data_IF_803718503480
#
_entry.id   IF_803718503480
#
_cell.length_a   1.000
_cell.length_b   1.000
_cell.length_c   1.000
_cell.angle_alpha   90.00
_cell.angle_beta   90.00
_cell.angle_gamma   90.00
#
_symmetry.space_group_name_H-M   'P 1'
#
loop_
_entity.id
_entity.type
_entity.pdbx_description
1 polymer ?
#
# COMPACT_ATOMS: atom_id res chain seq x y z
N UNK A 1 30.24 50.03 -28.74
CA UNK A 1 29.57 48.15 -28.08
C UNK A 1 28.86 47.59 -27.60
N UNK A 2 28.70 46.37 -27.77
CA UNK A 2 27.87 45.78 -27.07
C UNK A 2 28.48 45.36 -25.80
N UNK A 3 27.30 45.45 -24.78
CA UNK A 3 27.30 44.81 -23.27
C UNK A 3 25.99 44.81 -22.86
N UNK A 4 24.82 43.84 -23.42
CA UNK A 4 23.66 43.78 -22.34
C UNK A 4 23.75 42.17 -21.80
N UNK A 5 23.94 42.25 -20.56
CA UNK A 5 23.63 41.68 -19.58
C UNK A 5 22.23 40.89 -19.69
N UNK A 6 21.76 39.47 -19.80
CA UNK A 6 20.86 39.17 -19.66
C UNK A 6 20.26 38.82 -18.44
N UNK A 7 19.05 38.80 -18.30
CA UNK A 7 18.05 38.82 -16.62
C UNK A 7 18.29 37.42 -16.60
N UNK A 8 19.20 37.28 -15.48
CA UNK A 8 18.97 35.32 -14.51
C UNK A 8 17.59 35.05 -14.00
N UNK A 9 17.19 33.87 -14.80
CA UNK A 9 15.78 33.66 -14.64
C UNK A 9 15.64 32.94 -13.57
N UNK A 10 15.24 33.30 -12.16
CA UNK A 10 14.86 32.80 -10.72
C UNK A 10 13.56 31.99 -10.11
N UNK A 11 12.76 31.94 -11.16
CA UNK A 11 11.33 31.50 -11.73
C UNK A 11 11.39 30.09 -11.00
N UNK A 12 12.44 29.53 -10.90
CA UNK A 12 12.06 27.78 -10.40
C UNK A 12 11.50 27.32 -9.21
N UNK A 13 12.07 28.17 -8.38
CA UNK A 13 12.44 27.66 -7.18
C UNK A 13 11.00 28.20 -6.53
N UNK A 14 10.58 29.27 -6.50
CA UNK A 14 9.21 29.80 -5.34
C UNK A 14 7.80 29.29 -5.98
N UNK A 15 7.69 29.07 -7.23
CA UNK A 15 6.49 28.07 -7.81
C UNK A 15 6.36 26.53 -7.05
N UNK A 16 7.29 25.97 -7.32
CA UNK A 16 7.63 24.35 -6.49
C UNK A 16 7.58 24.77 -4.78
N UNK A 17 7.68 25.56 -4.27
CA UNK A 17 7.70 25.97 -2.68
C UNK A 17 6.21 25.80 -2.23
N UNK A 18 5.09 26.93 -3.82
CA UNK A 18 3.78 27.13 -2.91
C UNK A 18 3.13 26.15 -3.19
N UNK A 19 3.49 25.24 -4.44
CA UNK A 19 2.49 23.87 -4.88
C UNK A 19 2.55 22.74 -3.95
N UNK A 20 3.96 22.73 -3.29
CA UNK A 20 4.23 21.78 -1.85
C UNK A 20 3.43 22.27 -0.61
N UNK A 21 3.64 23.55 -0.30
CA UNK A 21 2.54 24.20 1.05
C UNK A 21 1.47 23.54 0.59
N UNK A 22 0.66 24.16 -0.94
CA UNK A 22 -0.82 23.59 -0.73
C UNK A 22 -0.91 22.42 -0.66
N UNK A 23 -0.19 21.52 -1.10
CA UNK A 23 -0.30 20.11 -0.83
C UNK A 23 -0.09 19.61 0.89
N UNK A 24 0.81 20.40 1.31
CA UNK A 24 0.70 19.71 2.78
C UNK A 24 -0.53 20.55 3.65
N UNK A 25 -1.27 22.06 3.34
CA UNK A 25 -2.30 22.14 3.91
C UNK A 25 -3.55 21.56 3.51
N UNK A 26 -3.38 20.82 2.48
CA UNK A 26 -4.80 19.81 1.85
C UNK A 26 -4.91 18.79 2.56
N UNK A 27 -3.68 17.61 2.98
CA UNK A 27 -3.51 17.12 4.05
C UNK A 27 -3.65 17.25 4.94
N UNK A 28 -2.98 18.15 6.01
CA UNK A 28 -3.81 18.57 7.19
C UNK A 28 -4.88 18.97 7.16
N UNK A 29 -5.77 19.46 6.62
CA UNK A 29 -7.42 19.69 6.78
C UNK A 29 -7.87 18.91 7.15
N UNK A 30 -7.19 17.13 6.72
CA UNK A 30 -8.28 15.91 7.32
C UNK A 30 -7.56 15.80 8.93
N UNK A 31 -8.58 15.08 9.83
CA UNK A 31 -8.59 14.62 11.11
C UNK A 31 -7.32 13.67 11.05
N UNK A 32 -6.65 14.25 12.10
CA UNK A 32 -5.43 12.67 12.37
C UNK A 32 -6.01 11.76 13.24
N UNK A 33 -6.29 10.42 12.94
CA UNK A 33 -6.75 9.71 13.99
C UNK A 33 -6.15 8.34 13.30
N UNK A 34 -4.58 8.45 13.66
CA UNK A 34 -3.90 7.31 13.07
C UNK A 34 -4.46 5.73 13.85
N UNK A 35 -4.66 5.22 12.95
CA UNK A 35 -4.92 3.64 13.22
C UNK A 35 -3.69 2.56 13.29
N UNK A 36 -3.56 1.96 14.16
CA UNK A 36 -2.26 1.31 14.66
C UNK A 36 -1.74 0.51 13.50
N UNK A 37 -0.13 1.18 13.11
CA UNK A 37 0.50 1.05 12.05
C UNK A 37 -0.15 1.27 10.61
N UNK A 38 -1.12 2.48 10.47
CA UNK A 38 -1.50 2.91 9.69
C UNK A 38 -0.83 4.42 9.17
N UNK A 39 0.49 4.67 9.69
CA UNK A 39 0.62 5.97 9.78
C UNK A 39 1.52 6.54 7.91
N UNK A 40 1.35 5.45 7.39
CA UNK A 40 2.15 5.72 6.24
C UNK A 40 1.59 4.63 4.73
N UNK A 41 0.53 4.23 5.52
CA UNK A 41 -0.69 3.63 4.54
C UNK A 41 -2.06 3.49 4.26
N UNK A 42 -2.74 3.33 3.62
CA UNK A 42 -4.24 3.14 3.16
C UNK A 42 -4.59 2.12 4.08
N UNK A 43 -5.52 2.83 5.32
CA UNK A 43 -6.28 1.87 5.72
C UNK A 43 -7.66 1.14 5.74
N UNK A 44 -8.28 0.13 5.52
CA UNK A 44 -9.17 0.27 4.84
C UNK A 44 -10.20 -0.56 6.22
N UNK A 45 -10.98 -0.05 6.80
CA UNK A 45 -12.44 -0.96 7.44
C UNK A 45 -13.30 -0.92 7.02
N UNK A 46 -13.86 -2.66 6.78
CA UNK A 46 -14.66 -2.88 5.67
C UNK A 46 -15.50 -4.22 6.57
N UNK A 47 -16.62 -4.77 5.78
CA UNK A 47 -17.07 -5.80 6.38
C UNK A 47 -17.12 -7.08 4.82
N UNK A 48 -16.72 -8.22 4.90
CA UNK A 48 -16.81 -9.70 4.05
C UNK A 48 -18.41 -10.02 4.03
N UNK A 49 -18.87 -9.44 4.95
CA UNK A 49 -20.75 -9.87 5.18
C UNK A 49 -21.56 -9.54 4.21
N UNK A 50 -22.27 -9.99 3.69
CA UNK A 50 -23.50 -9.46 2.80
C UNK A 50 -24.79 -9.47 3.24
N UNK A 51 -25.04 -8.92 4.81
CA UNK A 51 -26.14 -8.94 5.72
C UNK A 51 -27.24 -7.88 4.97
N UNK A 52 -25.89 -6.56 4.58
CA UNK A 52 -26.63 -5.15 3.97
C UNK A 52 -26.30 -4.95 2.87
N UNK A 53 -26.71 -4.94 1.92
CA UNK A 53 -26.35 -4.82 0.16
C UNK A 53 -25.61 -3.82 -0.08
N UNK A 54 -26.08 -2.71 0.36
CA UNK A 54 -25.23 -1.11 0.14
C UNK A 54 -23.80 -1.61 1.03
N UNK A 55 -23.90 -1.74 2.01
CA UNK A 55 -22.80 -1.75 2.92
C UNK A 55 -21.43 -2.62 2.28
N UNK A 56 -21.84 -3.84 2.05
CA UNK A 56 -21.37 -4.56 1.13
C UNK A 56 -20.78 -4.70 -0.10
N UNK A 57 -21.14 -3.98 -1.02
CA UNK A 57 -21.03 -2.73 -2.44
C UNK A 57 -19.97 -1.80 -2.40
N UNK A 58 -20.49 -0.94 -1.27
CA UNK A 58 -19.69 0.50 -0.31
C UNK A 58 -18.15 -0.24 -0.26
N UNK A 59 -17.96 -1.46 0.68
CA UNK A 59 -16.98 -1.52 0.93
C UNK A 59 -15.95 -3.12 -0.06
N UNK A 60 -16.53 -3.29 -0.90
CA UNK A 60 -16.43 -3.92 -2.12
C UNK A 60 -15.89 -3.15 -3.41
N UNK A 61 -16.57 -1.52 -3.09
CA UNK A 61 -16.03 -0.73 -4.33
C UNK A 61 -14.95 -0.08 -3.72
N UNK A 62 -14.86 0.15 -2.86
CA UNK A 62 -13.49 0.75 -2.18
C UNK A 62 -11.98 -0.10 -2.30
N UNK A 63 -12.35 -1.40 -1.53
CA UNK A 63 -11.15 -1.97 -2.11
C UNK A 63 -11.01 -2.36 -3.47
N UNK A 64 -11.74 -2.31 -4.64
CA UNK A 64 -11.36 -2.49 -5.83
C UNK A 64 -10.69 -0.85 -6.31
N UNK A 65 -11.62 0.14 -5.95
CA UNK A 65 -10.84 1.34 -6.55
C UNK A 65 -9.54 1.61 -5.89
N UNK A 66 -8.71 1.27 -4.70
CA UNK A 66 -7.38 1.06 -4.03
C UNK A 66 -6.91 0.24 -4.59
N UNK A 67 -7.43 -1.03 -5.38
CA UNK A 67 -6.47 -1.75 -6.00
C UNK A 67 -6.26 -1.61 -7.17
N UNK A 68 -6.98 -1.18 -8.35
CA UNK A 68 -7.04 -0.52 -9.52
C UNK A 68 -6.09 1.14 -9.44
N UNK A 69 -5.98 1.48 -8.36
CA UNK A 69 -4.81 2.56 -8.11
C UNK A 69 -3.45 1.99 -7.85
N UNK A 70 -3.50 0.28 -8.11
CA UNK A 70 -2.18 0.17 -7.32
C UNK A 70 -1.80 0.39 -6.08
N UNK A 71 -2.74 0.28 -5.39
CA UNK A 71 -2.30 0.94 -3.80
C UNK A 71 -2.86 -0.44 -3.15
N UNK A 72 -1.69 -0.43 -2.47
CA UNK A 72 -1.65 -1.92 -1.40
C UNK A 72 -2.15 -0.97 0.13
N UNK A 73 -3.44 -1.85 -0.05
CA UNK A 73 -4.49 -1.27 1.72
C UNK A 73 -4.52 -2.29 2.53
N UNK A 74 -4.14 -1.88 3.97
CA UNK A 74 -4.73 -2.46 5.01
C UNK A 74 -6.01 -2.69 5.06
N UNK A 75 -6.32 -3.75 4.62
CA UNK A 75 -8.31 -4.42 5.07
C UNK A 75 -8.25 -5.06 6.38
N UNK A 76 -8.96 -4.34 6.99
CA UNK A 76 -9.23 -4.41 8.42
C UNK A 76 -10.99 -5.07 8.27
N UNK A 77 -11.27 -6.18 7.81
CA UNK A 77 -12.29 -6.77 8.38
C UNK A 77 -13.17 -6.60 9.57
N UNK A 78 -14.06 -6.28 10.35
CA UNK A 78 -14.73 -6.13 11.54
C UNK A 78 -15.31 -6.95 11.53
N UNK A 79 -16.07 -7.77 11.09
CA UNK A 79 -16.52 -9.07 11.10
C UNK A 79 -15.86 -9.89 11.51
N UNK A 80 -14.96 -10.28 10.49
CA UNK A 80 -13.60 -11.16 10.97
C UNK A 80 -13.01 -11.12 11.95
N UNK A 81 -13.15 -9.76 12.77
CA UNK A 81 -12.12 -9.44 13.95
C UNK A 81 -12.39 -8.54 14.72
N UNK A 82 -13.34 -8.62 15.65
CA UNK A 82 -13.78 -7.83 17.16
C UNK A 82 -13.12 -6.50 17.64
N UNK A 83 -11.63 -6.93 17.60
CA UNK A 83 -10.52 -5.90 17.61
C UNK A 83 -10.63 -4.95 17.17
N UNK A 84 -10.61 -4.41 15.64
CA UNK A 84 -11.01 -3.86 14.14
C UNK A 84 -12.53 -3.02 14.59
N UNK A 85 -13.42 -3.60 15.34
CA UNK A 85 -14.49 -2.99 15.83
C UNK A 85 -14.23 -2.21 16.72
N UNK A 86 -13.30 -2.44 17.74
CA UNK A 86 -13.18 -1.93 18.85
C UNK A 86 -12.43 -0.46 18.60
N UNK A 87 -10.97 -1.39 17.85
CA UNK A 87 -10.93 0.34 17.70
C UNK A 87 -11.20 1.59 16.91
N UNK A 88 -11.74 0.78 15.68
CA UNK A 88 -12.62 1.88 14.60
C UNK A 88 -13.26 2.70 15.68
N UNK A 89 -13.97 2.52 16.78
CA UNK A 89 -14.95 2.52 17.70
C UNK A 89 -14.13 3.81 18.47
N UNK A 90 -12.41 3.51 19.10
CA UNK A 90 -11.94 4.10 19.64
C UNK A 90 -11.36 5.21 18.80
N UNK A 91 -11.26 5.56 17.44
CA UNK A 91 -10.63 6.40 16.35
C UNK A 91 -11.48 7.60 16.24
N UNK A 92 -13.43 6.59 16.32
CA UNK A 92 -13.92 8.06 15.67
C UNK A 92 -14.95 8.16 17.11
N UNK A 93 -14.85 8.00 18.31
CA UNK A 93 -15.35 8.37 19.07
C UNK A 93 -17.04 7.55 19.65
N UNK A 94 -17.71 7.40 18.61
CA UNK A 94 -18.46 6.78 18.15
C UNK A 94 -18.75 5.24 17.44
N UNK A 95 -19.90 4.26 17.31
CA UNK A 95 -20.29 3.28 15.91
C UNK A 95 -20.36 4.53 14.98
N UNK A 96 -19.72 3.56 13.92
CA UNK A 96 -19.79 4.07 12.66
C UNK A 96 -20.33 3.48 11.76
N UNK A 97 -20.71 3.69 10.45
CA UNK A 97 -20.86 3.13 9.02
C UNK A 97 -20.00 2.56 8.45
N UNK A 98 -19.82 1.37 7.49
CA UNK A 98 -18.18 0.66 6.79
C UNK A 98 -18.70 1.51 5.17
N UNK A 99 -18.20 1.69 4.54
CA UNK A 99 -17.00 1.33 4.84
C UNK A 99 -16.05 2.31 5.32
N UNK A 100 -14.84 2.60 6.22
CA UNK A 100 -13.98 4.04 6.42
C UNK A 100 -12.95 3.55 6.30
N UNK A 101 -12.15 4.70 6.10
CA UNK A 101 -10.89 5.29 5.15
C UNK A 101 -10.00 5.84 5.89
N UNK A 102 -8.48 5.56 6.16
CA UNK A 102 -7.57 6.17 6.71
C UNK A 102 -6.69 6.38 5.27
N UNK A 103 -5.89 7.30 5.41
CA UNK A 103 -4.63 7.24 4.57
C UNK A 103 -3.55 7.92 5.58
N UNK A 104 -2.22 7.52 5.59
CA UNK A 104 -1.23 7.78 6.53
C UNK A 104 -2.12 8.52 7.59
N UNK A 105 -2.30 7.83 8.34
CA UNK A 105 -2.92 8.12 9.67
C UNK A 105 -4.26 9.19 9.78
N UNK A 106 -4.77 9.58 8.65
CA UNK A 106 -5.55 10.66 8.49
C UNK A 106 -7.18 10.06 8.22
N UNK A 107 -7.93 10.09 8.43
CA UNK A 107 -9.47 10.21 8.39
C UNK A 107 -9.93 10.42 7.04
N UNK A 108 -9.75 9.62 6.14
CA UNK A 108 -11.06 10.82 4.81
C UNK A 108 -12.06 10.47 4.71
N UNK A 109 -12.99 9.46 5.18
CA UNK A 109 -14.68 9.36 5.38
C UNK A 109 -14.95 8.07 4.54
N UNK A 110 -16.00 7.79 4.64
CA UNK A 110 -16.73 6.64 3.90
C UNK A 110 -16.40 6.43 2.29
N UNK A 111 -17.56 5.72 1.28
CA UNK A 111 -17.00 5.30 0.30
C UNK A 111 -17.76 6.61 -0.51
N UNK A 112 -18.68 7.46 0.26
CA UNK A 112 -19.34 8.46 -0.89
C UNK A 112 -18.03 10.25 -1.07
N UNK A 113 -17.51 9.76 0.20
CA UNK A 113 -16.42 10.86 0.45
C UNK A 113 -14.98 10.52 -0.60
N UNK A 114 -15.16 9.27 -0.46
CA UNK A 114 -13.81 8.65 -0.94
C UNK A 114 -13.73 8.92 -2.61
N UNK A 115 -15.44 8.55 -2.88
CA UNK A 115 -15.77 8.49 -4.34
C UNK A 115 -15.74 9.85 -4.77
N UNK A 116 -16.04 10.58 -4.64
CA UNK A 116 -16.26 12.30 -4.63
C UNK A 116 -14.75 13.32 -4.81
N UNK A 117 -14.04 12.55 -3.86
CA UNK A 117 -13.00 13.32 -4.34
C UNK A 117 -11.99 12.13 -4.75
N UNK A 118 -12.26 11.11 -4.98
CA UNK A 118 -11.25 10.62 -6.43
C UNK A 118 -11.99 11.22 -8.02
N UNK A 119 -13.02 11.51 -8.07
CA UNK A 119 -13.36 12.39 -8.98
C UNK A 119 -12.93 13.69 -9.67
N UNK A 120 -13.00 14.24 -8.48
CA UNK A 120 -12.16 15.72 -8.56
C UNK A 120 -10.70 15.52 -8.54
N UNK A 121 -10.33 14.34 -8.21
CA UNK A 121 -8.62 13.99 -8.78
C UNK A 121 -7.70 14.55 -7.36
N UNK A 122 -8.85 14.92 -6.51
CA UNK A 122 -7.91 15.29 -5.06
C UNK A 122 -7.44 14.21 -4.08
N UNK A 123 -7.79 12.61 -4.58
CA UNK A 123 -7.36 11.78 -3.87
C UNK A 123 -6.36 10.47 -4.25
N UNK A 124 -5.58 11.13 -5.61
CA UNK A 124 -3.96 11.20 -6.05
C UNK A 124 -3.28 11.84 -5.01
N UNK A 125 -3.87 13.30 -4.90
CA UNK A 125 -2.97 14.22 -4.47
C UNK A 125 -2.46 13.51 -3.24
N UNK A 126 -3.59 12.74 -2.10
CA UNK A 126 -3.35 12.24 -0.74
C UNK A 126 -2.23 10.45 -1.06
N UNK A 127 -2.65 9.76 -1.77
CA UNK A 127 -2.01 8.63 -2.50
C UNK A 127 -0.31 8.58 -3.04
N UNK A 128 -0.04 10.01 -3.03
CA UNK A 128 1.11 10.33 -3.88
C UNK A 128 2.45 9.30 -3.09
N UNK A 129 3.28 8.94 -3.79
CA UNK A 129 4.26 8.37 -3.27
C UNK A 129 3.96 7.05 -2.22
N UNK A 130 2.64 6.33 -2.16
CA UNK A 130 2.14 4.91 -1.71
C UNK A 130 1.62 3.38 -3.01
N UNK A 131 1.84 4.12 -4.18
CA UNK A 131 2.11 2.83 -4.87
C UNK A 131 2.84 1.78 -4.81
N UNK A 132 2.38 0.47 -4.93
CA UNK A 132 3.05 -0.45 -5.05
C UNK A 132 3.26 -1.10 -6.50
N UNK A 133 4.32 -1.05 -6.18
CA UNK A 133 4.97 -1.74 -7.69
C UNK A 133 4.74 -3.17 -7.98
N UNK A 134 3.86 -4.03 -6.85
CA UNK A 134 3.47 -5.37 -6.85
C UNK A 134 2.38 -5.74 -7.17
N UNK A 135 2.22 -6.29 -7.81
CA UNK A 135 1.00 -6.68 -8.77
C UNK A 135 -0.30 -6.98 -7.56
N UNK A 136 -0.62 -5.73 -7.45
CA UNK A 136 -1.88 -5.79 -6.64
C UNK A 136 -3.25 -6.50 -7.24
N UNK A 137 -3.46 -7.11 -8.22
CA UNK A 137 -4.35 -7.34 -8.63
C UNK A 137 -4.45 -9.13 -8.20
N UNK A 138 -3.74 -10.18 -8.41
CA UNK A 138 -3.72 -11.25 -7.62
C UNK A 138 -3.93 -11.59 -6.37
N UNK A 139 -4.86 -12.47 -6.35
CA UNK A 139 -5.25 -13.09 -4.63
C UNK A 139 -3.69 -13.58 -4.11
N UNK A 140 -3.70 -13.24 -2.74
CA UNK A 140 -2.49 -13.71 -2.32
C UNK A 140 -2.62 -15.52 -2.09
N UNK A 141 -1.27 -15.91 -2.76
CA UNK A 141 -1.11 -17.46 -2.40
C UNK A 141 -1.46 -18.01 -0.78
N UNK A 142 -1.25 -17.10 -0.09
CA UNK A 142 -1.21 -17.75 1.38
C UNK A 142 -2.59 -17.78 1.50
N UNK A 143 -3.43 -17.00 1.23
CA UNK A 143 -4.95 -16.20 1.87
C UNK A 143 -5.81 -16.08 0.65
N UNK A 144 -5.98 -16.29 -0.34
CA UNK A 144 -6.88 -16.45 -1.51
C UNK A 144 -7.35 -15.14 -1.26
N UNK A 145 -6.70 -13.79 -0.30
CA UNK A 145 -7.38 -12.47 -0.70
C UNK A 145 -7.81 -12.65 0.81
N UNK A 146 -8.49 -13.23 1.37
CA UNK A 146 -9.20 -13.14 2.73
C UNK A 146 -8.82 -12.34 3.73
N UNK A 147 -6.81 -12.24 3.69
CA UNK A 147 -5.89 -11.22 4.74
C UNK A 147 -5.99 -12.40 6.01
N UNK A 148 -6.99 -13.39 6.16
CA UNK A 148 -6.72 -14.03 7.57
C UNK A 148 -6.77 -15.87 6.84
N UNK A 149 -5.30 -16.18 7.97
CA UNK A 149 -5.49 -17.76 7.86
C UNK A 149 -5.58 -18.56 9.06
N UNK A 150 -6.22 -19.81 9.17
CA UNK A 150 -6.43 -20.33 10.50
C UNK A 150 -5.10 -20.50 11.55
N UNK A 151 -5.03 -20.51 12.64
CA UNK A 151 -4.07 -20.12 13.61
C UNK A 151 -3.48 -21.56 13.34
N UNK A 152 -1.98 -21.79 13.06
CA UNK A 152 -1.51 -23.21 13.35
C UNK A 152 -0.75 -23.56 14.53
N UNK A 153 -1.05 -22.69 15.44
CA UNK A 153 -0.82 -23.21 16.92
C UNK A 153 -2.07 -23.99 17.68
N UNK A 154 -3.50 -23.63 17.67
CA UNK A 154 -4.62 -24.34 17.62
C UNK A 154 -5.85 -24.85 16.55
N UNK A 155 -4.91 -24.60 15.50
CA UNK A 155 -5.26 -25.41 14.22
C UNK A 155 -6.97 -25.04 13.85
N UNK A 156 -7.18 -23.27 14.66
CA UNK A 156 -8.83 -22.76 14.19
C UNK A 156 -9.65 -22.69 15.59
N UNK A 157 -8.91 -23.99 16.53
CA UNK A 157 -9.55 -24.58 17.39
C UNK A 157 -9.86 -23.40 18.54
N UNK A 158 -9.46 -22.35 18.80
CA UNK A 158 -8.71 -21.20 19.68
C UNK A 158 -8.33 -22.35 20.64
N UNK A 159 -8.04 -23.27 20.92
CA UNK A 159 -7.76 -24.19 22.40
C UNK A 159 -6.55 -24.70 22.03
N UNK A 160 -5.50 -25.07 23.49
CA UNK A 160 -4.83 -25.40 23.37
C UNK A 160 -4.41 -26.47 24.77
N UNK A 161 -4.33 -27.67 24.68
CA UNK A 161 -4.46 -28.36 25.87
C UNK A 161 -3.08 -28.50 26.61
N UNK A 162 -3.07 -28.38 27.81
CA UNK A 162 -2.06 -28.55 28.87
C UNK A 162 -1.38 -30.32 28.74
N UNK A 163 -0.40 -30.28 28.45
CA UNK A 163 0.40 -31.41 28.75
C UNK A 163 0.33 -32.41 30.32
N UNK A 164 -0.46 -33.38 31.09
CA UNK A 164 -0.47 -33.63 31.94
C UNK A 164 -1.35 -33.70 32.74
N UNK A 165 -2.88 -33.73 31.60
CA UNK A 165 -4.05 -33.57 32.37
C UNK A 165 -4.55 -31.91 32.22
N UNK A 166 -3.94 -30.97 32.48
CA UNK A 166 -4.38 -30.02 33.14
C UNK A 166 -4.93 -28.56 32.80
N UNK A 167 -5.88 -29.53 31.67
CA UNK A 167 -7.37 -28.78 31.11
C UNK A 167 -6.96 -28.12 29.62
N UNK A 168 -8.08 -26.88 29.50
CA UNK A 168 -8.10 -26.33 28.53
C UNK A 168 -7.93 -24.79 28.46
N UNK A 169 -6.90 -24.41 27.80
CA UNK A 169 -6.75 -22.79 27.54
C UNK A 169 -6.32 -22.16 26.62
N UNK A 170 -6.97 -20.69 26.57
CA UNK A 170 -7.67 -20.36 25.06
C UNK A 170 -5.77 -20.26 24.64
N UNK A 171 -6.01 -20.23 23.40
CA UNK A 171 -4.97 -19.56 22.42
C UNK A 171 -4.63 -18.26 22.59
N UNK A 172 -3.17 -17.77 23.05
CA UNK A 172 -2.74 -16.60 22.55
C UNK A 172 -2.70 -15.99 21.08
N UNK A 173 -2.21 -16.73 20.68
CA UNK A 173 -2.20 -16.56 19.23
C UNK A 173 -2.73 -16.17 18.10
N UNK A 174 -3.93 -16.33 18.51
CA UNK A 174 -5.26 -16.04 17.34
C UNK A 174 -6.10 -15.36 18.11
N UNK A 175 -7.08 -14.42 17.51
CA UNK A 175 -8.31 -13.40 17.51
C UNK A 175 -8.98 -14.76 17.92
N UNK A 176 -10.82 -14.11 18.21
CA UNK A 176 -11.35 -14.97 18.81
C UNK A 176 -12.15 -16.33 18.21
N UNK A 177 -11.87 -16.52 16.51
CA UNK A 177 -12.43 -17.32 14.96
C UNK A 177 -11.37 -17.97 15.27
N UNK A 178 -10.08 -18.21 16.02
CA UNK A 178 -9.51 -19.17 15.79
C UNK A 178 -8.24 -18.46 14.59
N UNK A 179 -8.09 -17.53 13.86
CA UNK A 179 -7.60 -17.30 12.76
C UNK A 179 -6.26 -15.78 13.18
N UNK A 180 -6.10 -15.72 11.98
CA UNK A 180 -4.84 -14.67 12.65
C UNK A 180 -4.41 -14.35 11.21
N UNK A 181 -3.77 -12.68 10.85
CA UNK A 181 -3.54 -12.29 10.38
C UNK A 181 -3.02 -12.50 9.25
N UNK A 182 -2.91 -12.91 8.29
CA UNK A 182 -2.20 -13.40 6.51
C UNK A 182 -0.63 -13.03 6.95
N UNK A 183 0.35 -13.57 7.29
CA UNK A 183 1.86 -13.44 7.30
C UNK A 183 2.20 -12.61 5.54
N UNK A 184 1.66 -13.22 4.71
CA UNK A 184 2.30 -12.92 3.45
C UNK A 184 1.59 -11.41 3.47
N UNK A 185 0.70 -11.36 3.66
CA UNK A 185 -0.26 -9.80 3.75
C UNK A 185 0.09 -9.12 4.57
N UNK A 186 0.59 -8.74 5.65
CA UNK A 186 1.06 -8.21 6.75
C UNK A 186 2.78 -8.09 6.79
N UNK A 187 3.40 -8.57 5.97
CA UNK A 187 5.11 -8.24 5.46
C UNK A 187 4.94 -7.32 4.91
N UNK A 188 5.62 -5.90 5.00
CA UNK A 188 5.97 -5.30 4.55
C UNK A 188 7.07 -5.58 3.36
N UNK A 189 6.62 -5.51 2.12
CA UNK A 189 6.87 -5.80 0.76
C UNK A 189 7.41 -4.67 0.19
N UNK A 190 8.66 -4.29 1.24
CA UNK A 190 9.30 -3.24 0.60
C UNK A 190 9.86 -3.43 -0.02
N UNK A 191 9.60 -2.41 -1.53
CA UNK A 191 10.50 -1.25 -1.57
C UNK A 191 12.31 -2.17 -2.22
N UNK A 192 12.82 -3.20 -1.41
CA UNK A 192 13.38 -3.43 -1.25
C UNK A 192 14.26 -4.33 -2.42
N UNK A 193 13.14 -5.28 -2.75
CA UNK A 193 13.33 -6.65 -4.16
C UNK A 193 13.63 -5.28 -5.25
N UNK A 194 12.39 -4.15 -5.45
CA UNK A 194 12.49 -3.33 -6.50
C UNK A 194 13.71 -2.14 -6.78
N UNK A 195 14.90 -1.93 -6.01
CA UNK A 195 15.70 -1.20 -5.98
C UNK A 195 17.09 -2.21 -6.36
N UNK A 196 17.33 -3.28 -5.44
CA UNK A 196 17.75 -4.62 -6.16
C UNK A 196 17.90 -4.83 -7.23
N UNK A 197 16.92 -5.16 -7.78
CA UNK A 197 16.23 -5.84 -9.00
C UNK A 197 17.38 -4.74 -10.30
N UNK A 198 16.27 -3.43 -10.04
CA UNK A 198 16.26 -2.42 -10.54
C UNK A 198 18.20 -2.05 -10.73
N UNK A 199 18.62 -2.38 -9.83
CA UNK A 199 20.74 -1.87 -9.47
C UNK A 199 20.92 -3.51 -10.79
N UNK A 200 20.54 -4.27 -10.23
CA UNK A 200 20.55 -5.87 -11.15
C UNK A 200 20.90 -5.33 -12.35
N UNK A 201 19.07 -5.11 -12.88
CA UNK A 201 19.11 -4.62 -14.37
C UNK A 201 19.80 -3.79 -14.84
N UNK A 202 20.39 -2.56 -14.13
CA UNK A 202 20.75 -1.75 -14.21
C UNK A 202 22.38 -1.96 -14.91
N UNK A 203 22.70 -2.86 -13.74
CA UNK A 203 24.18 -3.44 -14.25
C UNK A 203 24.43 -4.49 -15.08
N UNK A 204 23.34 -5.03 -15.23
CA UNK A 204 23.48 -6.25 -16.95
C UNK A 204 23.33 -5.64 -18.01
N UNK A 205 22.40 -4.06 -17.68
CA UNK A 205 22.56 -3.42 -19.43
C UNK A 205 23.75 -2.83 -19.30
N UNK A 206 24.69 -2.19 -18.55
CA UNK A 206 25.60 -1.83 -18.81
C UNK A 206 26.84 -2.73 -19.08
N UNK A 207 26.80 -4.34 -18.45
CA UNK A 207 27.78 -5.32 -18.80
C UNK A 207 27.34 -5.51 -20.12
N UNK A 208 25.92 -5.40 -20.75
CA UNK A 208 25.98 -5.81 -22.38
C UNK A 208 26.26 -4.64 -23.05
N UNK A 209 26.56 -3.57 -22.91
CA UNK A 209 26.90 -2.44 -23.34
C UNK A 209 28.64 -2.56 -23.90
N UNK A 210 28.92 -2.76 -22.25
CA UNK A 210 30.39 -2.60 -22.55
C UNK A 210 31.05 -4.14 -23.38
N UNK A 211 30.48 -5.12 -23.27
CA UNK A 211 31.00 -6.19 -23.99
C UNK A 211 30.70 -6.35 -25.39
N UNK A 212 29.20 -5.46 -25.73
CA UNK A 212 29.05 -4.88 -27.42
C UNK A 212 29.84 -3.77 -27.99
N UNK A 213 30.91 -2.79 -26.99
CA UNK A 213 31.54 -1.63 -27.26
C UNK A 213 33.02 -2.83 -27.08
N UNK A 214 33.23 -3.85 -26.36
CA UNK A 214 34.26 -4.68 -26.52
C UNK A 214 34.49 -5.55 -27.72
N UNK A 215 33.85 -5.92 -28.37
CA UNK A 215 33.34 -6.93 -29.34
C UNK A 215 33.52 -5.54 -31.03
N UNK A 216 32.81 -5.24 -30.84
CA UNK A 216 33.16 -4.00 -32.25
C UNK A 216 33.83 -3.32 -32.16
N UNK A 217 35.19 -2.81 -31.47
CA UNK A 217 36.68 -2.73 -31.08
C UNK A 217 37.33 -3.32 -31.80
N UNK A 218 37.18 -4.84 -30.90
CA UNK A 218 38.12 -6.03 -31.49
C UNK A 218 37.62 -6.38 -33.00
N UNK A 219 36.34 -6.21 -33.42
CA UNK A 219 36.08 -6.36 -35.36
C UNK A 219 36.21 -5.27 -35.72
N UNK A 220 36.44 -3.99 -35.42
CA UNK A 220 37.38 -3.11 -36.10
C UNK A 220 39.05 -3.14 -36.29
N UNK A 221 39.63 -3.72 -35.16
CA UNK A 221 40.70 -3.97 -35.01
C UNK A 221 41.05 -5.05 -36.42
N UNK A 222 40.05 -6.13 -36.16
CA UNK A 222 40.53 -7.25 -37.16
C UNK A 222 39.78 -7.01 -38.42
N UNK A 223 39.22 -6.35 -38.73
CA UNK A 223 38.55 -6.11 -40.12
C UNK A 223 38.56 -4.37 -40.47
N UNK A 224 39.77 -4.08 -40.48
CA UNK A 224 40.09 -2.34 -41.23
C UNK A 224 39.85 -2.51 -42.51
N UNK A 225 38.40 -2.19 -43.05
CA UNK A 225 38.16 -2.11 -44.81
C UNK A 225 36.83 -3.17 -45.17
N UNK A 226 36.17 -3.35 -44.78
CA UNK A 226 34.83 -3.61 -45.75
C UNK A 226 33.48 -2.84 -45.31
N UNK A 227 33.52 -1.77 -45.51
CA UNK A 227 31.83 -1.33 -45.59
C UNK A 227 31.54 -1.37 -47.40
N UNK A 228 30.80 -1.49 -47.48
CA UNK A 228 29.54 -1.75 -48.83
C UNK A 228 29.50 -0.06 -48.91
#
# INVERSE_FOLDING_TARGET
MLSQEAPQCDGGQEENDQEENERRNFVESFQQCCPPGGESSVVLYCTSLRGIRKTYEDCRSMQMLFRTLGINIDERDVSMHSGFRTELRQLLGAPVGLPRVFIAGRFIGGAEEVRSMHEQGNLARLLQGMVSRHGSFLACDGCGGMRFVPCRWCRGSCKLFLVGGGGVKKCPHCNENGIVRCPICSSPKAVLVSRFLMFLVALMIVMVFQVTLHINASHRELYPGTLP
#
